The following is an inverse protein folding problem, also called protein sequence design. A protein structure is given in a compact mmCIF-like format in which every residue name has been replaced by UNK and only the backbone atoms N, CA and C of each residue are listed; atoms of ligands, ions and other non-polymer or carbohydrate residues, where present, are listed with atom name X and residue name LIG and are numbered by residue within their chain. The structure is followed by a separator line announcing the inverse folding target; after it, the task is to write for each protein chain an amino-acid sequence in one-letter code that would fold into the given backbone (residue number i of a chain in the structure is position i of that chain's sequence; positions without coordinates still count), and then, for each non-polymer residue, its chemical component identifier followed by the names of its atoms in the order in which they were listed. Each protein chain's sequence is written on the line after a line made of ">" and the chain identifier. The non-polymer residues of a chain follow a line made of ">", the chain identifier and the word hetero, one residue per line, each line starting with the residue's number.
data_IF_352379509511
#
_entry.id   IF_352379509511
#
_cell.length_a   1.000
_cell.length_b   1.000
_cell.length_c   1.000
_cell.angle_alpha   90.00
_cell.angle_beta   90.00
_cell.angle_gamma   90.00
#
_symmetry.space_group_name_H-M   'P 1'
#
loop_
_entity.id
_entity.type
_entity.pdbx_description
1 polymer ?
#
# COMPACT_ATOMS: atom_id res chain seq x y z
N UNK A 1 -5.10 20.75 -17.58
CA UNK A 1 -4.98 18.99 -17.47
C UNK A 1 -6.11 18.28 -17.24
N UNK A 2 -6.45 17.33 -17.66
CA UNK A 2 -7.55 16.29 -16.70
C UNK A 2 -7.20 15.70 -15.81
N UNK A 3 -7.84 15.48 -14.36
CA UNK A 3 -7.38 14.76 -13.36
C UNK A 3 -7.01 13.54 -13.59
N UNK A 4 -5.52 12.64 -13.24
CA UNK A 4 -5.88 11.01 -13.16
C UNK A 4 -6.83 10.41 -12.40
N UNK A 5 -7.04 8.90 -12.79
CA UNK A 5 -7.93 8.55 -11.73
C UNK A 5 -7.61 8.10 -10.20
N UNK A 6 -6.11 8.33 -10.20
CA UNK A 6 -6.20 8.33 -8.68
C UNK A 6 -6.27 9.86 -7.91
N UNK A 7 -6.24 10.80 -8.55
CA UNK A 7 -6.56 12.14 -8.36
C UNK A 7 -8.50 12.17 -8.07
N UNK A 8 -8.74 11.90 -8.96
CA UNK A 8 -10.19 11.40 -8.74
C UNK A 8 -10.54 10.74 -7.60
N UNK A 9 -10.34 9.43 -7.48
CA UNK A 9 -10.42 8.52 -6.30
C UNK A 9 -10.44 9.23 -5.04
N UNK A 10 -9.00 10.17 -4.93
CA UNK A 10 -9.11 10.99 -4.08
C UNK A 10 -9.87 12.43 -3.52
N UNK A 11 -10.19 12.60 -4.58
CA UNK A 11 -11.77 13.26 -4.37
C UNK A 11 -12.99 13.30 -4.09
N UNK A 12 -13.12 11.57 -4.24
CA UNK A 12 -14.48 11.27 -3.70
C UNK A 12 -15.05 11.01 -5.28
N UNK A 13 -14.77 11.24 -6.34
CA UNK A 13 -15.54 11.35 -8.18
C UNK A 13 -15.53 9.93 -8.22
N UNK A 14 -16.07 9.67 -9.23
CA UNK A 14 -16.60 8.35 -9.85
C UNK A 14 -15.06 8.30 -10.83
N UNK A 15 -14.09 7.07 -10.74
CA UNK A 15 -12.69 6.85 -11.13
C UNK A 15 -13.06 5.37 -11.83
N UNK A 16 -12.05 5.16 -12.65
CA UNK A 16 -12.11 3.68 -13.45
C UNK A 16 -11.00 3.14 -12.34
N UNK A 17 -11.65 2.21 -11.40
CA UNK A 17 -10.55 1.44 -10.69
C UNK A 17 -9.85 0.36 -11.48
N UNK A 18 -9.66 0.15 -12.62
CA UNK A 18 -9.22 -0.61 -13.67
C UNK A 18 -7.89 -0.02 -14.55
N UNK A 19 -7.91 1.42 -13.84
CA UNK A 19 -6.75 2.18 -14.50
C UNK A 19 -5.34 1.45 -14.18
N UNK A 20 -4.29 1.47 -14.92
CA UNK A 20 -3.28 1.02 -14.91
C UNK A 20 -2.61 1.69 -13.82
N UNK A 21 -2.55 3.02 -13.33
CA UNK A 21 -1.69 3.42 -12.14
C UNK A 21 -2.39 2.90 -11.11
N UNK A 22 -3.67 2.63 -10.75
CA UNK A 22 -3.92 1.86 -10.10
C UNK A 22 -4.07 0.55 -9.72
N UNK A 23 -4.30 0.06 -10.80
CA UNK A 23 -3.94 -1.27 -10.55
C UNK A 23 -2.17 -1.81 -9.95
N UNK A 24 -1.32 -1.15 -10.90
CA UNK A 24 0.11 -0.78 -10.17
C UNK A 24 0.28 -1.02 -8.77
N UNK A 25 -0.50 0.54 -8.02
CA UNK A 25 -0.36 0.67 -7.13
C UNK A 25 -0.87 -0.78 -6.37
N UNK A 26 -1.88 -1.18 -6.65
CA UNK A 26 -2.65 -2.69 -5.93
C UNK A 26 -1.66 -3.83 -5.86
N UNK A 27 -1.55 -3.71 -6.87
CA UNK A 27 0.02 -5.40 -6.98
C UNK A 27 0.91 -4.95 -6.31
N UNK A 28 1.52 -3.64 -6.17
CA UNK A 28 2.57 -3.51 -4.84
C UNK A 28 2.27 -3.60 -3.74
N UNK A 29 1.18 -3.15 -3.71
CA UNK A 29 0.63 -3.22 -2.16
C UNK A 29 0.48 -4.57 -1.59
N UNK A 30 -0.27 -5.59 -2.37
CA UNK A 30 -0.94 -7.44 -2.44
C UNK A 30 0.46 -7.59 -2.62
N UNK A 31 2.10 -7.27 -3.13
CA UNK A 31 3.50 -8.03 -3.05
C UNK A 31 3.91 -7.65 -1.49
N UNK A 32 3.68 -7.19 -1.20
CA UNK A 32 4.54 -5.98 0.26
C UNK A 32 3.50 -6.96 1.18
N UNK A 33 2.51 -7.04 1.17
CA UNK A 33 1.24 -7.72 2.35
C UNK A 33 1.84 -9.20 1.85
N UNK A 34 1.74 -9.76 1.20
CA UNK A 34 2.07 -10.97 0.87
C UNK A 34 4.04 -11.50 1.55
N UNK A 35 4.54 -10.32 1.19
CA UNK A 35 5.83 -10.29 2.26
C UNK A 35 5.76 -10.67 3.53
N UNK A 36 5.16 -9.62 3.85
CA UNK A 36 4.72 -9.49 5.16
C UNK A 36 4.21 -10.76 6.03
N UNK A 37 2.95 -10.79 5.35
CA UNK A 37 2.50 -12.25 5.79
C UNK A 37 3.32 -13.48 6.14
N UNK A 38 4.00 -13.83 4.92
CA UNK A 38 5.73 -15.09 5.30
C UNK A 38 6.49 -14.49 6.31
N UNK A 39 7.29 -13.64 6.19
CA UNK A 39 7.89 -13.27 7.27
C UNK A 39 7.87 -13.73 8.85
N UNK A 40 8.80 -14.22 9.13
CA UNK A 40 8.74 -15.00 10.59
C UNK A 40 8.20 -13.56 11.54
N UNK A 41 7.53 -14.22 12.46
CA UNK A 41 6.81 -13.37 13.93
C UNK A 41 8.09 -12.44 14.82
N UNK A 42 9.38 -13.43 14.64
CA UNK A 42 10.50 -12.90 15.12
C UNK A 42 11.31 -11.98 14.63
N UNK A 43 11.32 -11.68 13.61
CA UNK A 43 12.10 -10.71 12.20
C UNK A 43 10.84 -9.13 12.67
N UNK A 44 10.98 -8.75 13.70
CA UNK A 44 10.31 -7.44 14.27
C UNK A 44 10.95 -6.37 12.84
N UNK A 45 11.83 -6.32 12.69
CA UNK A 45 12.42 -5.09 12.07
C UNK A 45 12.19 -5.26 10.35
N UNK A 46 12.31 -6.77 9.73
CA UNK A 46 11.84 -6.89 8.88
C UNK A 46 10.04 -6.69 8.82
N UNK A 47 9.67 -6.89 9.53
CA UNK A 47 8.25 -6.65 9.54
C UNK A 47 7.47 -5.23 9.73
N UNK A 48 8.72 -4.48 10.12
CA UNK A 48 8.35 -3.04 10.72
C UNK A 48 8.78 -2.19 9.48
N UNK A 49 9.82 -2.65 8.35
CA UNK A 49 10.25 -2.60 6.80
C UNK A 49 9.03 -2.15 6.18
N UNK A 50 8.69 -3.80 6.10
CA UNK A 50 6.97 -3.83 4.98
C UNK A 50 6.15 -2.93 4.96
N UNK A 51 6.05 -3.07 6.55
CA UNK A 51 4.58 -1.75 7.15
C UNK A 51 4.90 -0.41 6.56
N UNK A 52 6.35 0.10 6.17
CA UNK A 52 6.53 1.22 6.38
C UNK A 52 6.60 1.62 5.02
N UNK A 53 6.76 0.45 4.37
CA UNK A 53 7.19 0.58 2.64
C UNK A 53 5.35 0.37 1.85
N UNK A 54 4.15 -0.34 2.51
CA UNK A 54 3.07 -0.85 2.01
C UNK A 54 2.11 0.89 2.61
N UNK A 55 1.96 1.24 3.88
CA UNK A 55 1.81 2.17 4.39
C UNK A 55 1.87 3.89 4.09
N UNK A 56 3.32 3.59 4.00
CA UNK A 56 3.55 4.78 3.73
C UNK A 56 4.25 5.75 5.31
N UNK A 57 3.53 5.74 6.26
CA UNK A 57 3.58 5.86 7.57
C UNK A 57 3.08 5.35 8.34
N UNK A 58 4.00 5.05 9.40
CA UNK A 58 3.88 4.50 10.95
C UNK A 58 4.35 4.77 11.69
N UNK A 59 3.16 4.31 13.02
CA UNK A 59 3.91 4.86 14.29
C UNK A 59 4.18 4.68 15.38
N UNK A 60 4.55 5.28 16.30
CA UNK A 60 5.50 4.51 17.06
C UNK A 60 4.59 3.37 17.96
N UNK A 61 5.26 2.71 18.29
CA UNK A 61 4.34 1.50 19.14
C UNK A 61 3.61 0.54 18.16
N UNK A 62 3.54 0.50 16.90
CA UNK A 62 2.51 -0.51 16.08
C UNK A 62 3.29 -1.48 16.07
N UNK A 63 2.47 -2.51 16.61
CA UNK A 63 2.74 -3.90 16.14
C UNK A 63 1.56 -4.41 15.52
N UNK A 64 1.83 -5.19 14.52
CA UNK A 64 0.39 -6.35 13.95
C UNK A 64 1.00 -7.66 13.69
#
# INVERSE_FOLDING_TARGET
>A
MNKSEKERMLAGEFYNSRDPELLAMYHRARRLLGEFNHTASSDAAMKEHLLRELLGKLGRGVWI
#
